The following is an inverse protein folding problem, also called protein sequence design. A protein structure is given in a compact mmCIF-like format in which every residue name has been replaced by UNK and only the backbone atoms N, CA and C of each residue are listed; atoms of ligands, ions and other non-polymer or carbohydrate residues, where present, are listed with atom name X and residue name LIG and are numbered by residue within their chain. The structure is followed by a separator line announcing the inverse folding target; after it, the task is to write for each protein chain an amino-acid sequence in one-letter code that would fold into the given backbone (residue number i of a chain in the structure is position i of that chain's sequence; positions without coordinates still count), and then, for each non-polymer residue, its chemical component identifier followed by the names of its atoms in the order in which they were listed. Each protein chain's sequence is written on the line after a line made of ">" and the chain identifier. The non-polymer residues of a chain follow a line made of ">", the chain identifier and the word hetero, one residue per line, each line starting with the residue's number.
data_IF_493752100887
#
_entry.id   IF_493752100887
#
_cell.length_a   1.000
_cell.length_b   1.000
_cell.length_c   1.000
_cell.angle_alpha   90.00
_cell.angle_beta   90.00
_cell.angle_gamma   90.00
#
_symmetry.space_group_name_H-M   'P 1'
#
loop_
_entity.id
_entity.type
_entity.pdbx_description
1 polymer ?
#
# COMPACT_ATOMS: atom_id res chain seq x y z
N UNK A 1 43.89 -36.27 34.19
CA UNK A 1 42.80 -36.43 33.36
C UNK A 1 41.89 -37.33 33.31
N UNK A 2 41.07 -37.13 34.06
CA UNK A 2 39.83 -37.52 33.66
C UNK A 2 38.62 -36.46 33.27
N UNK A 3 37.39 -37.15 32.46
CA UNK A 3 36.40 -36.68 31.13
C UNK A 3 35.22 -36.10 32.23
N UNK A 4 34.58 -35.40 31.67
CA UNK A 4 33.32 -34.85 32.45
C UNK A 4 32.06 -35.65 31.71
N UNK A 5 31.06 -36.44 32.72
CA UNK A 5 29.66 -36.58 32.55
C UNK A 5 29.32 -36.53 33.96
N UNK A 6 28.32 -35.49 34.47
CA UNK A 6 27.16 -34.60 34.86
C UNK A 6 27.27 -33.68 35.43
N UNK A 7 26.64 -32.86 34.89
CA UNK A 7 25.81 -31.48 36.07
C UNK A 7 24.31 -31.64 35.79
N UNK A 8 23.73 -32.16 36.82
CA UNK A 8 22.26 -32.03 36.66
C UNK A 8 21.71 -30.36 36.91
N UNK A 9 20.05 -30.50 36.25
CA UNK A 9 19.50 -29.62 36.23
C UNK A 9 19.45 -28.51 37.80
N UNK A 10 18.90 -27.04 37.89
CA UNK A 10 17.23 -27.17 38.60
C UNK A 10 16.64 -26.18 37.65
N UNK A 11 15.15 -26.28 38.35
CA UNK A 11 14.52 -25.67 37.99
C UNK A 11 13.51 -24.14 37.91
N UNK A 12 12.73 -23.98 37.33
CA UNK A 12 11.77 -22.44 37.31
C UNK A 12 12.36 -21.17 37.53
N UNK A 13 12.07 -20.68 36.52
CA UNK A 13 11.09 -19.18 36.76
C UNK A 13 9.94 -18.62 35.94
N UNK A 14 8.74 -18.83 36.25
CA UNK A 14 7.43 -18.40 35.75
C UNK A 14 7.51 -16.78 34.96
N UNK A 15 7.30 -16.63 33.70
CA UNK A 15 6.53 -15.77 33.91
C UNK A 15 5.39 -15.64 32.40
N UNK A 16 4.29 -15.84 33.27
CA UNK A 16 3.06 -15.33 32.49
C UNK A 16 3.11 -14.12 31.21
N UNK A 17 2.63 -13.84 30.07
CA UNK A 17 1.59 -13.43 29.21
C UNK A 17 1.00 -12.96 28.39
N UNK A 18 -0.08 -13.42 27.89
CA UNK A 18 -1.14 -12.77 27.09
C UNK A 18 -0.58 -12.61 25.83
N UNK A 19 -0.69 -13.96 24.65
CA UNK A 19 -1.13 -13.69 23.49
C UNK A 19 -1.92 -15.07 22.39
N UNK A 20 -3.38 -15.10 23.06
CA UNK A 20 -4.03 -15.80 21.98
C UNK A 20 -5.47 -15.35 22.40
N UNK A 21 -5.78 -14.33 21.69
CA UNK A 21 -7.51 -13.21 21.47
C UNK A 21 -7.31 -12.90 20.20
N UNK A 22 -7.02 -13.80 19.02
CA UNK A 22 -8.05 -13.78 17.75
C UNK A 22 -8.73 -15.10 17.53
N UNK A 23 -9.29 -15.40 17.26
CA UNK A 23 -10.22 -16.18 16.54
C UNK A 23 -10.57 -17.51 17.19
N UNK A 24 -11.47 -17.66 18.14
CA UNK A 24 -12.57 -18.62 18.23
C UNK A 24 -14.08 -17.55 18.54
N UNK A 25 -14.29 -17.66 17.58
CA UNK A 25 -16.04 -17.32 17.37
C UNK A 25 -16.91 -18.67 16.70
N UNK A 26 -17.72 -19.25 17.35
CA UNK A 26 -18.28 -20.40 17.38
C UNK A 26 -19.40 -20.30 16.33
N UNK A 27 -19.09 -21.64 15.53
CA UNK A 27 -20.16 -21.58 14.11
C UNK A 27 -21.23 -22.58 15.12
N UNK A 28 -22.45 -21.44 15.16
CA UNK A 28 -23.47 -22.00 15.51
C UNK A 28 -24.39 -22.09 14.35
N UNK A 29 -24.82 -22.71 13.51
CA UNK A 29 -25.55 -22.98 12.70
C UNK A 29 -27.28 -22.78 13.21
N UNK A 30 -27.52 -21.88 12.10
CA UNK A 30 -29.18 -21.76 12.12
C UNK A 30 -29.72 -21.67 11.15
N UNK A 31 -31.02 -22.34 10.40
CA UNK A 31 -31.36 -22.51 9.04
C UNK A 31 -32.46 -21.46 8.52
N UNK A 32 -31.47 -21.45 7.56
CA UNK A 32 -32.07 -20.46 5.67
C UNK A 32 -33.62 -20.96 6.31
N UNK A 33 -34.80 -19.64 6.15
CA UNK A 33 -35.98 -19.57 5.63
C UNK A 33 -35.97 -18.53 4.39
N UNK A 34 -36.64 -19.09 3.55
CA UNK A 34 -36.75 -18.70 2.46
C UNK A 34 -37.82 -17.06 2.38
N UNK A 35 -37.58 -15.94 1.62
CA UNK A 35 -38.42 -15.48 1.31
C UNK A 35 -37.86 -14.75 0.02
N UNK A 36 -39.33 -14.81 -0.47
CA UNK A 36 -39.41 -14.24 -2.26
C UNK A 36 -39.19 -13.52 -3.12
N UNK A 37 -38.64 -13.13 -3.95
CA UNK A 37 -38.29 -11.95 -5.34
C UNK A 37 -39.76 -11.42 -5.35
N UNK A 38 -40.00 -9.91 -5.24
CA UNK A 38 -41.21 -9.65 -5.97
C UNK A 38 -40.72 -8.12 -6.56
N UNK A 39 -40.45 -8.13 -7.79
CA UNK A 39 -40.99 -6.54 -8.97
C UNK A 39 -40.40 -5.32 -8.33
N UNK A 40 -39.38 -4.69 -9.30
CA UNK A 40 -39.31 -3.46 -9.31
C UNK A 40 -39.23 -3.64 -10.66
N UNK A 41 -40.14 -2.27 -11.31
CA UNK A 41 -40.34 -1.99 -12.61
C UNK A 41 -40.47 -0.85 -12.61
N UNK A 42 -39.10 0.05 -13.17
CA UNK A 42 -39.86 1.14 -14.33
C UNK A 42 -39.63 2.83 -13.70
N UNK A 43 -38.95 3.31 -14.12
CA UNK A 43 -39.07 4.69 -15.05
C UNK A 43 -37.45 5.66 -15.00
N UNK A 44 -36.93 5.42 -16.12
CA UNK A 44 -35.79 6.16 -16.68
C UNK A 44 -36.27 7.51 -17.60
N UNK A 45 -36.59 8.79 -17.09
CA UNK A 45 -36.90 9.51 -17.88
C UNK A 45 -35.46 10.27 -18.35
N UNK A 46 -35.07 10.46 -19.83
CA UNK A 46 -33.90 11.01 -20.10
C UNK A 46 -34.96 12.38 -20.54
N UNK A 47 -34.39 13.66 -20.34
CA UNK A 47 -34.51 15.19 -20.84
C UNK A 47 -33.39 15.39 -21.46
N UNK A 48 -33.63 16.03 -22.56
CA UNK A 48 -32.82 16.54 -23.41
C UNK A 48 -32.33 17.33 -23.35
N UNK A 49 -31.32 18.31 -23.16
CA UNK A 49 -30.73 19.23 -23.13
C UNK A 49 -30.68 19.96 -24.71
N UNK A 50 -31.19 21.24 -24.75
CA UNK A 50 -30.88 22.26 -25.80
C UNK A 50 -30.06 23.01 -25.68
N UNK A 51 -29.15 23.23 -27.19
CA UNK A 51 -28.45 24.24 -27.24
C UNK A 51 -28.75 25.43 -27.15
N UNK A 52 -27.37 25.93 -27.45
CA UNK A 52 -27.38 27.60 -27.46
C UNK A 52 -25.89 27.86 -28.02
N UNK A 53 -25.36 28.15 -29.27
CA UNK A 53 -24.60 28.51 -29.90
C UNK A 53 -24.56 30.27 -29.59
N UNK A 54 -23.44 30.96 -29.62
CA UNK A 54 -22.92 31.91 -29.42
C UNK A 54 -21.36 32.15 -30.15
N UNK A 55 -21.52 32.51 -31.16
CA UNK A 55 -20.38 32.59 -31.71
C UNK A 55 -19.59 34.58 -31.50
N UNK A 56 -18.60 34.84 -31.15
CA UNK A 56 -18.00 36.09 -31.20
C UNK A 56 -16.36 36.03 -31.80
N UNK A 57 -16.08 36.34 -33.39
CA UNK A 57 -15.51 36.86 -33.50
C UNK A 57 -14.23 37.93 -33.23
N UNK A 58 -13.40 37.58 -32.89
CA UNK A 58 -12.66 39.26 -32.65
C UNK A 58 -11.27 39.06 -33.33
N UNK A 59 -10.69 39.21 -34.33
CA UNK A 59 -9.73 39.89 -35.14
C UNK A 59 -9.20 41.02 -35.24
N UNK A 60 -8.04 41.34 -34.94
CA UNK A 60 -7.33 42.78 -34.84
C UNK A 60 -6.12 42.88 -35.27
N UNK A 61 -5.33 43.66 -35.84
CA UNK A 61 -4.08 43.28 -36.86
C UNK A 61 -3.08 44.13 -36.42
N UNK A 62 -1.69 43.64 -37.20
CA UNK A 62 -0.47 44.13 -37.84
C UNK A 62 -0.42 45.34 -37.01
N UNK A 63 1.46 45.17 -36.71
CA UNK A 63 2.31 46.37 -36.90
C UNK A 63 3.42 45.58 -36.85
N UNK A 64 4.27 46.15 -38.08
CA UNK A 64 5.79 45.41 -38.49
C UNK A 64 6.85 46.66 -37.53
N UNK A 65 7.71 45.57 -37.21
CA UNK A 65 9.00 46.29 -37.49
C UNK A 65 9.91 45.42 -38.00
N UNK A 66 10.95 46.06 -38.65
CA UNK A 66 12.12 45.41 -39.74
C UNK A 66 13.53 45.84 -38.58
N UNK A 67 14.18 44.86 -38.25
CA UNK A 67 15.54 45.40 -38.30
C UNK A 67 16.52 43.74 -38.98
N UNK A 68 17.26 44.51 -39.36
CA UNK A 68 18.13 43.39 -40.11
C UNK A 68 19.53 43.36 -39.07
N UNK A 69 20.29 42.28 -39.32
CA UNK A 69 21.94 41.96 -38.92
C UNK A 69 22.19 40.90 -38.68
N UNK A 70 23.43 40.19 -40.15
CA UNK A 70 24.36 39.81 -39.83
C UNK A 70 24.32 38.27 -39.73
N UNK A 71 24.42 37.59 -40.83
CA UNK A 71 25.64 36.77 -41.23
C UNK A 71 26.13 35.54 -40.49
N UNK A 72 25.84 34.50 -40.73
CA UNK A 72 27.07 33.30 -40.22
C UNK A 72 26.31 31.91 -40.16
N UNK A 73 26.10 30.86 -41.29
CA UNK A 73 25.58 29.92 -41.18
C UNK A 73 26.96 28.74 -41.62
N UNK A 74 27.41 28.54 -40.69
CA UNK A 74 28.34 27.26 -40.32
C UNK A 74 27.57 25.96 -40.42
N UNK A 75 27.63 24.81 -41.86
CA UNK A 75 27.46 23.91 -42.20
C UNK A 75 27.45 22.87 -41.08
N UNK A 76 27.24 22.61 -39.96
CA UNK A 76 27.25 21.62 -39.06
C UNK A 76 26.50 20.41 -39.56
N UNK A 77 27.60 19.16 -40.11
CA UNK A 77 26.71 18.05 -40.66
C UNK A 77 26.25 17.47 -38.73
N UNK A 78 25.44 17.75 -38.56
CA UNK A 78 24.21 16.99 -37.50
C UNK A 78 23.95 15.15 -37.86
N UNK A 79 25.47 14.00 -37.71
CA UNK A 79 24.79 13.32 -36.86
C UNK A 79 23.91 12.94 -36.06
N UNK A 80 22.55 12.69 -36.66
CA UNK A 80 21.39 12.25 -35.49
C UNK A 80 21.93 10.74 -35.21
N UNK A 81 22.61 11.29 -34.04
CA UNK A 81 22.14 9.84 -33.27
C UNK A 81 21.00 10.17 -32.77
N UNK A 82 20.17 8.87 -33.18
CA UNK A 82 18.68 8.57 -33.05
C UNK A 82 19.14 7.97 -31.10
N UNK A 83 18.79 9.52 -30.30
CA UNK A 83 18.52 8.60 -29.11
C UNK A 83 17.83 7.70 -28.75
N UNK A 84 17.89 6.67 -28.41
CA UNK A 84 17.32 5.45 -28.43
C UNK A 84 15.66 5.98 -27.32
N UNK A 85 14.42 6.12 -27.73
CA UNK A 85 13.98 7.04 -26.92
C UNK A 85 13.82 5.90 -25.47
N UNK A 86 14.33 6.23 -24.41
CA UNK A 86 14.26 5.49 -23.13
C UNK A 86 12.37 5.52 -22.88
N UNK A 87 12.16 4.17 -22.90
CA UNK A 87 10.74 3.89 -23.01
C UNK A 87 10.62 4.45 -21.33
N UNK A 88 9.72 5.64 -21.56
CA UNK A 88 9.22 6.32 -19.90
C UNK A 88 8.18 5.32 -19.66
N UNK A 89 8.17 4.37 -18.59
CA UNK A 89 6.85 3.77 -18.22
C UNK A 89 6.05 5.20 -17.15
N UNK A 90 4.61 5.44 -17.72
CA UNK A 90 3.67 6.21 -17.10
C UNK A 90 3.74 5.83 -15.72
N UNK A 91 3.76 4.77 -15.17
CA UNK A 91 3.96 4.37 -13.45
C UNK A 91 5.11 4.36 -12.68
N UNK A 92 5.75 4.93 -11.84
CA UNK A 92 6.79 4.78 -10.94
C UNK A 92 7.01 3.66 -10.49
N UNK A 93 8.85 3.17 -10.58
CA UNK A 93 8.97 1.87 -10.10
C UNK A 93 8.77 1.69 -8.56
N UNK A 94 8.38 0.38 -8.59
CA UNK A 94 8.53 -0.09 -6.92
C UNK A 94 7.42 0.31 -6.40
N UNK A 95 6.26 1.08 -6.70
CA UNK A 95 5.13 1.88 -6.03
C UNK A 95 3.94 0.85 -6.44
N UNK A 96 3.15 0.72 -5.17
CA UNK A 96 2.07 0.43 -5.24
C UNK A 96 0.96 1.65 -5.44
N UNK A 97 0.23 2.00 -6.32
CA UNK A 97 -0.34 3.58 -6.46
C UNK A 97 -2.16 2.76 -7.27
N UNK A 98 -2.96 3.63 -7.12
CA UNK A 98 -4.14 4.03 -7.65
C UNK A 98 -4.32 4.97 -9.01
N UNK A 99 -2.95 5.72 -9.00
CA UNK A 99 -3.10 6.34 -10.45
C UNK A 99 -2.73 5.61 -11.67
N UNK A 100 -3.65 4.42 -11.98
CA UNK A 100 -3.68 3.47 -12.98
C UNK A 100 -3.76 3.89 -14.63
N UNK A 101 -3.74 5.03 -14.79
CA UNK A 101 -3.47 5.86 -16.11
C UNK A 101 -4.96 4.70 -16.87
N UNK A 102 -6.45 4.54 -16.27
CA UNK A 102 -7.03 3.92 -16.39
C UNK A 102 -6.88 2.09 -17.12
N UNK A 103 -5.80 1.78 -16.60
CA UNK A 103 -5.28 0.50 -17.00
C UNK A 103 -6.11 -0.50 -15.61
N UNK A 104 -6.52 0.00 -14.66
CA UNK A 104 -7.51 -0.89 -13.95
C UNK A 104 -8.61 -0.09 -13.56
N UNK A 105 -9.85 -0.93 -12.80
CA UNK A 105 -10.72 -0.50 -12.23
C UNK A 105 -10.98 0.33 -11.25
N UNK A 106 -11.44 1.00 -11.03
CA UNK A 106 -11.77 2.45 -10.09
C UNK A 106 -11.86 1.82 -8.56
N UNK A 107 -10.65 2.00 -7.74
CA UNK A 107 -10.75 1.63 -6.52
C UNK A 107 -9.53 0.67 -6.58
N UNK A 108 -8.69 -0.23 -7.71
CA UNK A 108 -8.28 -1.21 -7.97
C UNK A 108 -6.72 -0.92 -7.97
N UNK A 109 -5.83 -0.93 -6.82
CA UNK A 109 -4.50 -0.58 -6.82
C UNK A 109 -3.39 -1.38 -8.21
N UNK A 110 -2.43 -0.79 -8.89
CA UNK A 110 -2.05 -1.25 -9.65
C UNK A 110 0.31 -1.17 -9.21
N UNK A 111 0.51 -1.91 -9.51
CA UNK A 111 1.92 -1.87 -9.19
C UNK A 111 2.93 -1.98 -10.65
N UNK A 112 3.66 -1.62 -11.03
CA UNK A 112 4.95 -1.67 -11.98
C UNK A 112 5.24 -2.70 -11.76
N UNK A 113 5.30 -3.85 -12.53
CA UNK A 113 5.76 -5.24 -12.63
C UNK A 113 7.33 -4.82 -12.51
N UNK A 114 7.78 -4.91 -11.47
CA UNK A 114 9.78 -4.84 -11.78
C UNK A 114 10.18 -6.78 -11.66
N UNK A 115 9.50 -7.63 -11.43
CA UNK A 115 9.83 -8.81 -11.07
C UNK A 115 10.78 -9.06 -12.41
N UNK A 116 10.78 -8.56 -13.61
CA UNK A 116 11.16 -8.79 -15.30
C UNK A 116 12.43 -8.05 -15.04
N UNK A 117 13.77 -8.29 -15.69
CA UNK A 117 15.09 -7.62 -16.17
C UNK A 117 14.76 -6.31 -16.68
N UNK A 118 15.39 -5.22 -16.65
CA UNK A 118 15.30 -3.91 -17.76
C UNK A 118 15.60 -4.39 -18.52
N UNK A 119 16.03 -4.84 -19.34
CA UNK A 119 16.71 -5.46 -20.80
C UNK A 119 15.35 -5.88 -21.17
N UNK A 120 14.47 -6.52 -20.66
CA UNK A 120 13.36 -6.87 -21.26
C UNK A 120 12.05 -6.07 -20.92
N UNK A 121 11.71 -5.39 -19.91
CA UNK A 121 11.00 -4.80 -19.09
C UNK A 121 9.92 -3.67 -20.30
N UNK A 122 8.83 -4.60 -20.47
CA UNK A 122 7.99 -3.94 -21.38
C UNK A 122 7.15 -2.97 -20.00
N UNK A 123 6.32 -1.74 -20.15
CA UNK A 123 5.25 -0.97 -19.10
C UNK A 123 4.47 -2.11 -19.02
N UNK A 124 4.45 -2.98 -18.31
CA UNK A 124 3.54 -4.10 -17.72
C UNK A 124 3.11 -3.88 -16.48
N UNK A 125 2.02 -3.73 -15.73
CA UNK A 125 1.73 -3.10 -14.76
C UNK A 125 0.57 -4.41 -14.26
N UNK A 126 0.52 -4.76 -13.12
CA UNK A 126 -0.39 -5.28 -12.57
C UNK A 126 -1.14 -5.00 -11.62
N UNK A 127 -2.99 -4.98 -12.00
CA UNK A 127 -3.86 -4.82 -11.62
C UNK A 127 -4.03 -5.80 -9.88
N UNK A 128 -3.49 -5.16 -8.76
CA UNK A 128 -4.05 -5.83 -7.49
C UNK A 128 -5.26 -6.09 -7.00
N UNK A 129 -6.12 -7.45 -7.20
CA UNK A 129 -7.53 -7.67 -6.65
C UNK A 129 -7.50 -6.69 -5.67
N UNK A 130 -8.60 -6.24 -5.39
CA UNK A 130 -9.18 -5.37 -4.09
C UNK A 130 -9.52 -6.76 -3.22
N UNK A 131 -8.86 -7.40 -2.39
CA UNK A 131 -9.52 -8.77 -1.72
C UNK A 131 -9.76 -7.79 -0.35
N UNK A 132 -11.34 -8.18 -0.94
CA UNK A 132 -12.79 -7.76 0.45
C UNK A 132 -12.23 -9.13 0.70
N UNK A 133 -11.75 -9.51 2.17
CA UNK A 133 -11.55 -10.39 2.78
C UNK A 133 -12.66 -11.10 3.50
N UNK A 134 -13.78 -11.97 2.27
CA UNK A 134 -14.76 -12.67 2.62
C UNK A 134 -15.17 -13.82 4.37
N UNK A 135 -13.56 -13.31 4.84
CA UNK A 135 -13.25 -14.06 6.20
C UNK A 135 -13.92 -12.89 7.27
N UNK A 136 -13.44 -11.90 6.92
CA UNK A 136 -13.71 -10.55 7.97
C UNK A 136 -15.27 -10.23 7.96
N UNK A 137 -15.63 -10.41 7.15
CA UNK A 137 -17.39 -9.77 6.83
C UNK A 137 -17.27 -8.21 6.97
N UNK A 138 -16.15 -7.73 6.86
CA UNK A 138 -15.59 -5.92 6.88
C UNK A 138 -15.10 -5.73 5.81
N UNK A 139 -15.45 -4.41 4.93
CA UNK A 139 -14.59 -4.46 3.13
C UNK A 139 -13.43 -4.02 3.80
N UNK A 140 -11.92 -4.51 3.61
CA UNK A 140 -10.73 -4.85 4.35
C UNK A 140 -9.77 -4.48 2.87
N UNK A 141 -8.77 -3.67 2.72
CA UNK A 141 -7.30 -3.68 2.29
C UNK A 141 -6.46 -3.83 2.64
N UNK A 142 -6.17 -5.20 2.76
CA UNK A 142 -4.57 -5.87 2.94
C UNK A 142 -3.72 -6.21 2.05
N UNK A 143 -2.55 -5.57 2.27
CA UNK A 143 -1.59 -5.93 1.98
C UNK A 143 -0.38 -6.58 2.86
N UNK A 144 0.12 -7.77 2.40
CA UNK A 144 0.89 -8.61 2.80
C UNK A 144 2.82 -8.10 2.22
N UNK A 145 3.55 -7.85 2.67
CA UNK A 145 4.94 -7.58 2.15
C UNK A 145 5.74 -8.54 2.69
N UNK A 146 5.93 -9.79 1.57
CA UNK A 146 7.04 -10.42 2.40
C UNK A 146 8.10 -9.80 2.65
N UNK A 147 8.87 -10.82 3.74
CA UNK A 147 11.08 -9.76 3.76
C UNK A 147 10.91 -10.45 2.55
N UNK A 148 12.12 -9.09 1.53
CA UNK A 148 12.98 -9.58 1.05
C UNK A 148 14.38 -9.73 1.65
N UNK A 149 15.27 -9.45 0.44
CA UNK A 149 17.02 -9.19 0.90
C UNK A 149 17.42 -8.37 1.86
N UNK A 150 17.00 -6.94 2.08
CA UNK A 150 16.88 -6.06 2.85
C UNK A 150 16.90 -6.60 4.56
N UNK A 151 17.88 -6.39 5.44
CA UNK A 151 17.28 -6.85 6.51
C UNK A 151 17.58 -5.29 7.76
N UNK A 152 16.72 -5.48 8.55
CA UNK A 152 16.92 -4.52 9.67
C UNK A 152 17.81 -4.36 10.55
N UNK A 153 19.07 -2.80 11.11
CA UNK A 153 19.98 -3.35 12.14
C UNK A 153 19.48 -3.82 12.86
N UNK A 154 18.72 -4.27 13.21
CA UNK A 154 18.33 -4.79 14.79
C UNK A 154 17.94 -6.57 14.15
N UNK A 155 17.70 -6.88 13.16
CA UNK A 155 18.14 -8.26 12.36
C UNK A 155 19.28 -8.62 12.66
N UNK A 156 20.18 -7.53 11.67
CA UNK A 156 21.53 -8.06 11.70
C UNK A 156 22.44 -8.29 12.82
N UNK A 157 21.66 -7.27 13.87
CA UNK A 157 22.87 -7.29 14.82
C UNK A 157 22.39 -8.70 16.42
N UNK A 158 20.63 -9.30 15.83
CA UNK A 158 20.28 -10.42 16.43
C UNK A 158 20.64 -11.87 15.80
N UNK A 159 21.37 -11.70 14.53
CA UNK A 159 21.68 -13.39 13.62
C UNK A 159 20.39 -13.58 13.69
N UNK A 160 18.94 -12.79 13.47
CA UNK A 160 17.74 -13.42 13.64
C UNK A 160 17.49 -14.30 11.89
N UNK A 161 17.10 -15.14 11.89
CA UNK A 161 16.45 -15.85 10.77
C UNK A 161 14.79 -15.76 10.69
N UNK A 162 14.15 -15.50 9.81
CA UNK A 162 12.93 -15.68 9.26
C UNK A 162 12.36 -17.24 9.81
N UNK A 163 11.32 -17.22 11.00
CA UNK A 163 11.10 -18.21 11.18
C UNK A 163 10.08 -18.94 9.92
N UNK A 164 10.63 -20.35 9.73
CA UNK A 164 9.38 -21.07 8.59
C UNK A 164 8.24 -20.39 9.21
N UNK A 165 7.64 -19.94 7.95
CA UNK A 165 6.15 -19.56 8.27
C UNK A 165 5.17 -21.18 8.26
N UNK A 166 4.52 -21.64 8.94
CA UNK A 166 3.89 -22.51 9.52
C UNK A 166 2.76 -22.75 8.71
N UNK A 167 2.01 -21.44 8.16
CA UNK A 167 0.31 -21.17 7.25
C UNK A 167 1.46 -20.25 6.38
N UNK A 168 1.12 -20.73 4.97
CA UNK A 168 1.53 -19.88 3.49
C UNK A 168 0.42 -18.86 3.52
N UNK A 169 -0.20 -18.07 3.97
CA UNK A 169 -1.32 -17.43 3.96
C UNK A 169 -1.34 -15.92 2.42
N UNK A 170 0.01 -16.30 2.24
CA UNK A 170 0.47 -15.42 0.76
C UNK A 170 -0.37 -15.69 -0.17
N UNK A 171 -0.87 -16.96 -0.85
CA UNK A 171 -1.89 -17.42 -1.48
C UNK A 171 -3.32 -16.77 -1.39
N UNK A 172 -3.38 -16.43 -0.24
CA UNK A 172 -5.11 -15.79 0.31
C UNK A 172 -4.93 -14.41 0.00
N UNK A 173 -4.18 -13.71 0.56
CA UNK A 173 -3.72 -12.13 0.24
C UNK A 173 -2.95 -11.50 -0.63
N UNK A 174 -3.28 -9.93 -1.05
CA UNK A 174 -2.48 -9.54 -2.40
C UNK A 174 -1.03 -9.32 -1.31
N UNK A 175 -0.09 -9.90 -1.78
CA UNK A 175 1.26 -9.39 -1.64
C UNK A 175 2.05 -9.09 -2.78
N UNK A 176 2.89 -7.96 -2.07
CA UNK A 176 4.28 -7.76 -2.98
C UNK A 176 5.50 -7.82 -2.14
N UNK A 177 6.54 -8.43 -2.43
CA UNK A 177 7.61 -8.75 -1.85
C UNK A 177 8.85 -7.57 -1.45
N UNK A 178 9.09 -7.22 -0.46
CA UNK A 178 10.15 -5.97 -0.49
C UNK A 178 11.06 -5.61 -1.04
N UNK A 179 11.55 -6.67 -1.94
CA UNK A 179 12.46 -6.79 -2.81
C UNK A 179 11.92 -5.55 -3.95
N UNK A 180 10.72 -5.84 -4.03
CA UNK A 180 10.04 -5.09 -5.80
C UNK A 180 9.12 -4.23 -5.26
N UNK A 181 8.86 -3.92 -3.84
CA UNK A 181 7.64 -2.88 -3.65
C UNK A 181 8.74 -1.76 -2.51
N UNK A 182 8.84 -0.81 -2.83
CA UNK A 182 9.60 0.56 -1.84
C UNK A 182 8.44 1.36 -1.35
N UNK A 183 7.73 1.69 -2.15
CA UNK A 183 5.96 2.66 -1.98
C UNK A 183 5.12 2.24 -2.11
N UNK A 184 3.82 2.64 -1.05
CA UNK A 184 2.89 2.78 -0.95
C UNK A 184 2.20 4.18 -0.72
N UNK A 185 1.34 3.94 -2.14
CA UNK A 185 0.92 5.29 -2.31
C UNK A 185 -0.67 5.40 -1.83
N UNK A 186 -0.83 7.11 -1.28
CA UNK A 186 -1.99 7.45 -0.80
C UNK A 186 -3.58 6.34 -1.28
N UNK A 187 -4.16 6.29 -0.36
CA UNK A 187 -5.53 5.19 -0.84
C UNK A 187 -6.68 6.57 -1.22
N UNK A 188 -7.30 6.49 -2.11
CA UNK A 188 -7.97 7.47 -2.80
C UNK A 188 -9.24 7.35 -1.53
N UNK A 189 -10.14 8.32 -2.10
CA UNK A 189 -11.57 8.48 -1.01
C UNK A 189 -12.28 7.87 -1.47
N UNK A 190 -12.73 7.46 -3.28
CA UNK A 190 -12.99 6.91 -3.39
C UNK A 190 -13.19 4.86 -2.73
N UNK A 191 -12.01 4.60 -2.45
CA UNK A 191 -12.16 3.21 -1.95
C UNK A 191 -13.28 3.37 -0.68
N UNK A 192 -14.09 2.20 -0.13
CA UNK A 192 -14.95 2.19 0.73
C UNK A 192 -14.62 1.10 1.94
N UNK A 193 -13.15 0.93 2.01
CA UNK A 193 -12.76 -0.02 3.37
C UNK A 193 -12.74 0.90 4.34
N UNK A 194 -12.86 -0.12 5.30
CA UNK A 194 -12.92 -0.06 6.83
C UNK A 194 -11.50 0.10 7.47
N UNK A 195 -11.37 -1.37 6.93
CA UNK A 195 -10.01 -2.02 7.80
C UNK A 195 -8.74 -1.31 6.19
N UNK A 196 -7.69 -0.82 6.84
CA UNK A 196 -6.61 -0.60 6.19
C UNK A 196 -5.16 -1.39 6.87
N UNK A 197 -4.70 -2.39 5.61
CA UNK A 197 -3.50 -3.31 6.76
C UNK A 197 -2.62 -3.17 5.54
N UNK A 198 -1.49 -2.72 5.94
CA UNK A 198 0.15 -3.21 5.51
C UNK A 198 1.01 -3.82 6.56
N UNK A 199 1.49 -5.26 5.57
CA UNK A 199 1.75 -6.15 7.15
C UNK A 199 3.48 -6.46 7.04
N UNK A 200 4.34 -6.57 7.25
CA UNK A 200 5.66 -6.80 6.73
C UNK A 200 5.13 -8.58 7.23
N UNK A 201 6.04 -9.28 5.92
CA UNK A 201 5.89 -10.70 6.34
C UNK A 201 4.51 -11.82 6.05
N UNK A 202 3.79 -12.27 6.87
CA UNK A 202 3.02 -12.79 6.80
C UNK A 202 2.19 -12.33 7.72
N UNK A 203 0.48 -12.44 7.97
CA UNK A 203 -0.80 -12.32 8.62
C UNK A 203 -0.78 -13.55 10.04
N UNK A 204 -0.03 -14.48 9.57
CA UNK A 204 -0.05 -15.72 10.52
C UNK A 204 1.12 -15.90 11.06
N UNK A 205 2.61 -14.57 10.69
CA UNK A 205 3.71 -15.63 10.82
C UNK A 205 4.00 -14.97 12.59
N UNK A 206 5.08 -15.36 12.59
CA UNK A 206 5.75 -15.32 14.19
C UNK A 206 6.25 -14.08 13.81
N UNK A 207 6.07 -12.69 14.87
CA UNK A 207 6.45 -11.53 15.03
C UNK A 207 7.55 -11.59 15.39
N UNK A 208 9.11 -11.64 14.66
CA UNK A 208 9.95 -11.58 15.28
C UNK A 208 10.42 -10.57 15.56
N UNK A 209 10.75 -9.77 16.66
CA UNK A 209 11.24 -8.74 17.11
C UNK A 209 12.59 -7.81 15.80
N UNK A 210 12.61 -7.03 14.98
CA UNK A 210 13.19 -6.36 14.20
C UNK A 210 12.94 -6.93 12.58
N UNK A 211 12.51 -8.41 12.50
CA UNK A 211 11.96 -8.29 11.17
C UNK A 211 10.95 -7.80 11.02
N UNK A 212 11.43 -6.59 9.81
CA UNK A 212 10.70 -5.69 9.27
C UNK A 212 10.53 -5.67 7.17
N UNK A 213 9.62 -5.61 7.31
CA UNK A 213 9.54 -4.86 5.54
C UNK A 213 9.91 -3.48 5.59
N UNK A 214 10.43 -2.82 4.36
CA UNK A 214 11.61 -1.76 5.20
C UNK A 214 10.63 -0.85 3.56
N UNK A 215 9.50 -0.69 3.82
CA UNK A 215 8.90 0.05 2.94
C UNK A 215 8.02 1.39 3.52
N UNK A 216 8.24 3.02 2.15
CA UNK A 216 7.58 3.64 2.65
C UNK A 216 6.08 4.12 2.21
N UNK A 217 5.63 4.79 3.46
CA UNK A 217 3.95 4.76 3.23
C UNK A 217 3.65 5.85 3.09
N UNK A 218 3.12 6.37 1.99
CA UNK A 218 2.39 7.90 1.60
C UNK A 218 1.97 8.98 2.83
N UNK A 219 2.39 10.12 3.43
CA UNK A 219 2.28 10.62 4.63
C UNK A 219 0.76 10.57 4.94
N UNK A 220 0.19 10.81 3.50
CA UNK A 220 -1.61 10.93 3.27
C UNK A 220 -2.07 9.42 3.24
N UNK A 221 -1.85 8.26 3.85
CA UNK A 221 -1.76 7.08 3.33
C UNK A 221 -3.25 6.69 3.45
N UNK A 222 -4.06 7.14 4.19
CA UNK A 222 -5.40 6.81 4.56
C UNK A 222 -6.20 8.22 4.74
N UNK A 223 -5.58 9.76 5.13
CA UNK A 223 -6.21 10.58 5.87
C UNK A 223 -7.51 10.84 4.63
N UNK A 224 -7.50 10.27 3.47
CA UNK A 224 -8.22 10.95 2.47
C UNK A 224 -10.05 10.33 2.22
N UNK A 225 -9.51 8.85 3.75
CA UNK A 225 -10.78 7.61 3.28
C UNK A 225 -10.90 7.69 4.70
N UNK A 226 -12.22 8.88 4.38
CA UNK A 226 -13.17 8.66 5.49
C UNK A 226 -13.67 7.42 6.42
N UNK A 227 -14.39 6.67 5.46
CA UNK A 227 -14.57 5.13 6.16
C UNK A 227 -13.71 4.04 7.04
N UNK A 228 -12.57 4.58 6.93
CA UNK A 228 -11.30 4.05 7.25
C UNK A 228 -11.29 3.96 8.98
N UNK A 229 -11.66 3.06 9.57
CA UNK A 229 -11.98 3.10 11.43
C UNK A 229 -10.71 2.48 12.42
N UNK A 230 -9.99 1.75 11.27
CA UNK A 230 -8.90 0.86 11.77
C UNK A 230 -7.83 0.74 10.60
N UNK A 231 -6.25 1.20 11.22
CA UNK A 231 -5.04 0.89 10.14
C UNK A 231 -4.21 0.16 11.25
N UNK A 232 -3.93 -0.91 10.38
CA UNK A 232 -2.59 -2.05 10.68
C UNK A 232 -1.19 -1.82 9.92
N UNK A 233 -0.36 -1.59 10.47
CA UNK A 233 1.28 -0.64 10.22
C UNK A 233 1.83 -1.89 11.03
N UNK A 234 2.25 -3.18 11.10
CA UNK A 234 2.85 -4.44 11.47
C UNK A 234 4.09 -4.68 10.89
N UNK A 235 5.13 -4.89 11.49
CA UNK A 235 6.41 -5.74 10.74
C UNK A 235 7.34 -4.80 9.98
N UNK A 236 6.86 -3.56 10.41
CA UNK A 236 7.11 -2.21 8.85
C UNK A 236 8.37 -1.25 9.77
N UNK A 237 9.43 -1.12 8.70
CA UNK A 237 10.35 -0.22 9.30
C UNK A 237 9.17 1.18 8.97
N UNK A 238 8.93 1.53 10.30
CA UNK A 238 8.06 2.69 10.90
C UNK A 238 9.09 3.86 11.14
N UNK A 239 10.60 3.48 11.83
CA UNK A 239 11.19 4.61 12.57
C UNK A 239 11.65 5.62 11.38
N UNK A 240 11.71 5.56 10.47
CA UNK A 240 12.26 6.62 9.61
C UNK A 240 11.04 7.89 9.18
N UNK A 241 9.97 7.49 9.39
CA UNK A 241 8.46 8.09 9.03
C UNK A 241 7.77 8.01 10.31
N UNK A 242 8.16 7.84 11.79
CA UNK A 242 7.41 7.87 12.63
C UNK A 242 6.87 9.32 12.91
N UNK A 243 7.45 10.39 12.59
CA UNK A 243 6.96 11.93 12.28
C UNK A 243 6.35 12.07 11.58
N UNK A 244 5.38 11.20 10.39
CA UNK A 244 4.57 11.60 9.77
C UNK A 244 3.20 10.85 9.99
N UNK A 245 3.25 9.40 11.12
CA UNK A 245 2.49 8.96 11.25
C UNK A 245 0.99 9.16 11.54
N UNK A 246 0.59 10.20 12.06
CA UNK A 246 -0.12 11.42 12.96
C UNK A 246 -0.89 11.72 11.20
N UNK A 247 -0.47 12.02 10.56
CA UNK A 247 -1.05 12.59 9.15
C UNK A 247 -1.49 11.43 8.22
N UNK A 248 -1.04 10.27 8.16
CA UNK A 248 -1.78 9.14 7.47
C UNK A 248 -2.88 8.46 8.14
N UNK A 249 -3.72 9.17 9.12
CA UNK A 249 -4.64 8.28 10.04
C UNK A 249 -5.94 9.34 9.86
N UNK A 250 -7.33 8.49 9.46
CA UNK A 250 -8.32 9.37 9.10
C UNK A 250 -9.16 9.90 10.05
N UNK A 251 -9.56 11.17 10.33
CA UNK A 251 -10.50 11.72 11.32
C UNK A 251 -10.99 10.63 12.74
N UNK A 252 -11.81 9.72 11.59
CA UNK A 252 -12.68 8.86 12.45
C UNK A 252 -11.85 7.45 12.83
N UNK A 253 -10.66 7.32 12.92
CA UNK A 253 -9.85 5.95 13.45
C UNK A 253 -10.18 5.75 14.95
N UNK A 254 -10.50 4.48 14.90
CA UNK A 254 -10.28 4.08 16.24
C UNK A 254 -9.53 3.01 16.80
N UNK A 255 -9.03 2.32 15.88
CA UNK A 255 -8.12 1.43 15.68
C UNK A 255 -6.59 1.91 14.89
N UNK A 256 -5.36 1.77 15.67
CA UNK A 256 -3.81 1.89 15.42
C UNK A 256 -3.44 0.83 15.94
N UNK A 257 -2.73 0.33 14.54
CA UNK A 257 -2.03 -1.22 15.33
C UNK A 257 -0.42 -0.67 14.71
N UNK A 258 0.43 -0.68 15.72
CA UNK A 258 2.02 -0.17 15.25
C UNK A 258 2.85 -1.45 15.81
N UNK A 259 3.20 -2.52 15.80
CA UNK A 259 3.24 -3.67 16.37
C UNK A 259 5.14 -3.95 15.33
N UNK A 260 6.17 -4.21 16.05
CA UNK A 260 7.33 -4.69 15.79
C UNK A 260 7.70 -3.26 14.32
N UNK A 261 7.25 -2.12 14.55
CA UNK A 261 7.33 -1.10 13.64
C UNK A 261 8.83 -0.61 13.58
N UNK A 262 9.50 -0.78 14.68
CA UNK A 262 11.21 -0.73 15.03
C UNK A 262 10.98 0.80 15.91
N UNK A 263 10.12 1.14 15.65
CA UNK A 263 9.56 2.95 16.71
C UNK A 263 10.16 2.21 18.07
N UNK A 264 11.21 3.50 18.47
CA UNK A 264 11.60 3.73 19.79
C UNK A 264 10.97 4.10 20.89
N UNK A 265 9.61 5.48 20.26
CA UNK A 265 8.86 6.12 21.25
C UNK A 265 7.49 5.74 20.87
N UNK A 266 6.29 6.34 20.97
CA UNK A 266 4.71 6.73 20.56
C UNK A 266 4.81 7.48 19.58
N UNK A 267 4.30 7.42 18.37
CA UNK A 267 4.63 8.62 17.34
C UNK A 267 3.85 10.19 17.70
N UNK A 268 4.28 11.17 17.49
CA UNK A 268 3.85 12.37 17.84
C UNK A 268 2.55 12.55 17.13
N UNK A 269 1.85 13.38 17.47
CA UNK A 269 0.42 14.20 17.23
C UNK A 269 -0.46 12.96 17.09
N UNK A 270 -0.45 11.55 17.30
CA UNK A 270 -1.47 10.87 17.83
C UNK A 270 -2.11 11.29 18.48
N UNK A 271 -2.58 11.99 19.51
CA UNK A 271 -3.56 13.30 20.52
C UNK A 271 -4.00 14.10 20.00
N UNK A 272 -3.94 13.99 18.41
CA UNK A 272 -5.06 14.90 17.70
C UNK A 272 -6.03 13.58 16.84
N UNK A 273 -5.81 12.71 16.66
CA UNK A 273 -6.69 11.33 17.06
C UNK A 273 -7.67 11.42 17.71
N UNK A 274 -8.82 12.17 17.58
CA UNK A 274 -9.44 12.31 19.25
C UNK A 274 -10.59 11.12 19.30
N UNK A 275 -10.77 10.35 17.83
CA UNK A 275 -11.40 9.09 17.44
C UNK A 275 -11.00 7.73 18.49
N UNK A 276 -9.17 7.71 18.03
CA UNK A 276 -8.64 6.64 18.76
C UNK A 276 -9.14 6.23 20.22
N UNK A 277 -9.42 4.84 20.46
CA UNK A 277 -9.40 4.07 21.00
C UNK A 277 -8.35 3.44 21.27
N UNK A 278 -7.69 2.60 20.89
CA UNK A 278 -7.26 1.65 20.68
C UNK A 278 -5.28 2.05 19.56
N UNK A 279 -4.46 1.33 20.91
CA UNK A 279 -3.12 1.57 20.02
C UNK A 279 -2.10 0.25 20.52
#
# INVERSE_FOLDING_TARGET
>A
MCHATHCTRPETLVVLSNMVTLARASLTLLPLHSLPLSRLHSRIRTKESKRTDKREDKQVPLMTTITSVLLALVVTVATSTQAADAQSCPLPTKTLTYECNSKCDNGVPCWFNTTTPETTRKCEFTCLPTIISIALLDPSFVLLVPFGTWKSPKQNAADVEAPPGEFNDLVQFVNLNNDFLDTVDAIPASVKTHTVAVIGGSLFGVNTRGMVSNVKLSTTLTSKVPAVTKLVLVNLNLEPQAGNISLMLPLNLTELALDNGLLTAIPKGLDNAKSLKTL
#
